data_IF_905915763136
#
_entry.id   IF_905915763136
#
_cell.length_a   1.000
_cell.length_b   1.000
_cell.length_c   1.000
_cell.angle_alpha   90.00
_cell.angle_beta   90.00
_cell.angle_gamma   90.00
#
_symmetry.space_group_name_H-M   'P 1'
#
loop_
_entity.id
_entity.type
_entity.pdbx_description
1 polymer ?
#
# COMPACT_ATOMS: atom_id res chain seq x y z
N UNK A 1 12.78 1.61 9.14
CA UNK A 1 11.02 1.23 9.48
C UNK A 1 10.27 2.14 9.87
N UNK A 2 10.71 2.65 11.39
CA UNK A 2 9.53 3.17 12.04
C UNK A 2 10.09 4.79 11.45
N UNK A 3 10.74 5.75 10.69
CA UNK A 3 10.99 6.93 10.29
C UNK A 3 9.79 7.03 9.04
N UNK A 4 9.83 5.56 8.22
CA UNK A 4 9.51 5.68 7.00
C UNK A 4 7.22 5.88 7.05
N UNK A 5 7.40 4.96 8.20
CA UNK A 5 6.15 4.63 9.11
C UNK A 5 5.42 5.59 9.71
N UNK A 6 6.48 6.79 10.26
CA UNK A 6 5.79 8.24 10.88
C UNK A 6 5.66 9.11 9.59
N UNK A 7 6.38 9.08 8.52
CA UNK A 7 6.23 9.79 7.41
C UNK A 7 5.07 9.83 7.07
N UNK A 8 4.30 8.65 6.36
CA UNK A 8 3.38 8.19 6.19
C UNK A 8 2.02 8.46 7.17
N UNK A 9 2.12 8.34 8.21
CA UNK A 9 1.18 8.53 8.89
C UNK A 9 1.37 10.24 9.20
N UNK A 10 1.94 10.57 8.88
CA UNK A 10 1.93 12.20 8.97
C UNK A 10 1.31 12.70 7.29
N UNK A 11 1.52 11.54 6.00
CA UNK A 11 1.18 12.34 4.76
C UNK A 11 -0.46 11.95 5.10
N UNK A 12 -0.66 11.06 5.41
CA UNK A 12 -2.38 10.77 5.68
C UNK A 12 -2.74 11.33 6.74
N UNK A 13 -2.33 12.29 7.18
CA UNK A 13 -3.10 13.42 7.91
C UNK A 13 -2.90 13.59 9.40
N UNK A 14 -2.00 12.30 10.27
CA UNK A 14 -1.95 11.94 11.76
C UNK A 14 -0.51 12.00 11.90
N UNK A 15 -0.70 13.29 12.63
CA UNK A 15 0.69 13.79 13.69
C UNK A 15 1.32 12.79 14.77
N UNK A 16 0.50 12.52 15.26
CA UNK A 16 0.76 11.58 16.66
C UNK A 16 0.94 10.01 16.81
N UNK A 17 0.47 9.92 15.47
CA UNK A 17 0.31 8.17 15.16
C UNK A 17 1.85 7.71 14.54
N UNK A 18 2.63 6.97 14.93
CA UNK A 18 4.04 6.71 14.50
C UNK A 18 3.69 5.02 13.53
N UNK A 19 2.68 4.31 13.11
CA UNK A 19 2.50 3.21 13.32
C UNK A 19 1.77 3.16 11.94
N UNK A 20 1.81 2.71 10.87
CA UNK A 20 0.78 2.54 9.68
C UNK A 20 -0.28 1.23 10.14
N UNK A 21 -0.20 0.83 10.42
CA UNK A 21 -1.17 -0.81 11.20
C UNK A 21 -2.45 0.42 12.10
N UNK A 22 -1.68 1.05 12.83
CA UNK A 22 -2.82 1.76 13.90
C UNK A 22 -3.59 2.72 12.69
N UNK A 23 -2.43 3.51 12.11
CA UNK A 23 -3.01 4.69 11.51
C UNK A 23 -4.47 4.22 10.71
N UNK A 24 -3.94 3.15 9.67
CA UNK A 24 -4.71 2.38 8.72
C UNK A 24 -6.33 1.70 9.71
N UNK A 25 -6.07 1.21 10.72
CA UNK A 25 -7.61 1.07 11.19
C UNK A 25 -8.12 2.20 11.93
N UNK A 26 -7.41 2.81 12.60
CA UNK A 26 -8.71 3.91 12.90
C UNK A 26 -8.79 4.69 12.10
N UNK A 27 -8.25 5.10 10.64
CA UNK A 27 -8.74 5.50 9.52
C UNK A 27 -10.04 4.48 9.16
N UNK A 28 -9.65 3.69 9.03
CA UNK A 28 -11.16 2.44 8.85
C UNK A 28 -12.21 2.71 9.83
N UNK A 29 -11.66 2.62 11.02
CA UNK A 29 -13.12 2.66 12.19
C UNK A 29 -13.71 3.97 11.81
N UNK A 30 -12.82 5.11 11.91
CA UNK A 30 -13.67 6.20 11.43
C UNK A 30 -14.35 6.61 10.11
N UNK A 31 -13.70 5.99 9.14
CA UNK A 31 -14.48 6.39 7.32
C UNK A 31 -15.77 5.61 7.99
N UNK A 32 -15.90 4.34 8.57
CA UNK A 32 -17.38 3.76 7.94
C UNK A 32 -17.81 3.47 9.35
N UNK A 33 -17.12 4.19 10.06
CA UNK A 33 -18.31 4.74 11.86
C UNK A 33 -18.72 2.90 12.42
N UNK A 34 -17.50 2.49 12.88
CA UNK A 34 -17.41 1.08 13.60
C UNK A 34 -17.25 1.81 15.19
N UNK A 35 -18.39 2.25 15.70
CA UNK A 35 -18.19 2.60 16.80
C UNK A 35 -19.25 1.87 17.87
N UNK A 36 -19.47 0.59 17.53
CA UNK A 36 -20.56 0.04 18.36
C UNK A 36 -19.53 -1.28 18.07
N UNK A 37 -19.35 -2.59 18.79
CA UNK A 37 -18.85 -3.53 18.40
C UNK A 37 -20.09 -4.81 18.17
N UNK A 38 -21.24 -4.53 18.57
CA UNK A 38 -22.19 -5.45 18.04
C UNK A 38 -22.91 -5.22 16.83
N UNK A 39 -22.13 -4.53 15.80
CA UNK A 39 -22.62 -4.38 14.86
C UNK A 39 -22.14 -4.59 13.69
N UNK A 40 -20.88 -5.09 13.65
CA UNK A 40 -19.87 -5.40 12.55
C UNK A 40 -20.32 -5.91 11.25
N UNK A 41 -21.17 -6.15 11.47
CA UNK A 41 -22.06 -7.26 9.74
C UNK A 41 -23.43 -6.37 9.75
N UNK A 42 -23.60 -5.86 10.02
CA UNK A 42 -24.82 -4.95 9.56
C UNK A 42 -24.52 -2.91 9.10
N UNK A 43 -23.12 -3.23 9.45
CA UNK A 43 -22.60 -2.02 8.06
C UNK A 43 -23.12 -2.43 6.38
N UNK A 44 -23.62 -1.60 6.25
CA UNK A 44 -23.87 -1.60 4.48
C UNK A 44 -22.82 -0.94 3.85
N UNK A 45 -21.33 -1.02 4.03
CA UNK A 45 -20.48 -0.86 3.74
C UNK A 45 -20.58 -0.96 1.27
N UNK A 46 -21.80 -0.33 1.18
CA UNK A 46 -21.50 -0.14 -0.13
C UNK A 46 -20.47 0.83 -1.15
N UNK A 47 -19.80 1.43 -0.12
CA UNK A 47 -18.80 1.84 -0.74
C UNK A 47 -17.48 2.40 -0.32
N UNK A 48 -16.88 1.29 0.16
CA UNK A 48 -15.51 0.49 0.38
C UNK A 48 -14.87 1.19 -0.19
N UNK A 49 -13.59 2.49 -0.07
CA UNK A 49 -12.99 2.54 -0.80
C UNK A 49 -11.45 2.59 0.06
N UNK A 50 -10.97 1.87 -0.60
CA UNK A 50 -9.69 1.02 -0.65
C UNK A 50 -8.46 2.16 -0.16
N UNK A 51 -8.53 2.94 -1.70
CA UNK A 51 -7.54 4.27 -1.52
C UNK A 51 -7.01 5.37 -0.88
N UNK A 52 -8.29 5.44 0.28
CA UNK A 52 -8.03 6.35 1.22
C UNK A 52 -6.84 5.97 2.33
N UNK A 53 -7.33 4.60 2.56
CA UNK A 53 -6.14 4.11 3.51
C UNK A 53 -4.58 4.13 3.18
N UNK A 54 -3.92 3.97 4.23
CA UNK A 54 -2.19 4.25 3.95
C UNK A 54 -2.15 2.50 4.00
N UNK A 55 -0.80 2.31 2.87
CA UNK A 55 -0.38 0.33 2.88
C UNK A 55 -0.47 0.22 4.19
N UNK A 56 -0.13 -0.96 4.60
CA UNK A 56 -0.28 -1.52 5.88
C UNK A 56 1.23 -1.99 5.74
N UNK A 57 1.99 -1.96 7.25
CA UNK A 57 3.50 -1.90 7.39
C UNK A 57 3.92 -2.92 6.46
N UNK A 58 3.23 -4.17 6.14
CA UNK A 58 3.98 -5.49 5.27
C UNK A 58 4.04 -4.59 3.52
N UNK A 59 2.97 -4.01 3.32
CA UNK A 59 3.33 -3.69 1.75
C UNK A 59 3.99 -2.52 1.78
N UNK A 60 4.08 -1.53 3.09
CA UNK A 60 5.24 -0.61 2.75
C UNK A 60 6.92 -0.97 2.79
N UNK A 61 6.55 -2.10 3.99
CA UNK A 61 8.44 -3.24 3.64
C UNK A 61 8.62 -3.41 2.72
N UNK A 62 7.47 -4.29 1.96
CA UNK A 62 7.70 -4.45 0.44
C UNK A 62 8.16 -3.32 -0.40
N UNK A 63 7.10 -2.67 -0.78
CA UNK A 63 7.79 -1.13 -1.31
C UNK A 63 8.75 -0.56 -0.99
N UNK A 64 9.93 -0.38 0.10
CA UNK A 64 10.75 -0.08 0.41
C UNK A 64 11.74 -0.97 0.11
N UNK A 65 11.72 -2.22 -0.18
CA UNK A 65 13.01 -3.34 -0.11
C UNK A 65 12.85 -2.81 -1.71
N UNK A 66 11.80 -2.86 -3.14
CA UNK A 66 11.77 -2.72 -4.46
C UNK A 66 12.81 -1.48 -4.44
N UNK A 67 12.05 -0.45 -3.91
CA UNK A 67 12.98 0.96 -4.20
C UNK A 67 14.24 1.12 -3.71
N UNK A 68 14.60 0.47 -3.08
CA UNK A 68 16.69 0.60 -2.22
C UNK A 68 16.83 -0.25 -3.41
N UNK A 69 16.37 -1.79 -3.63
CA UNK A 69 17.42 -2.54 -5.13
C UNK A 69 17.40 -1.32 -6.37
N UNK A 70 16.33 -0.95 -6.76
CA UNK A 70 15.92 -0.38 -7.59
C UNK A 70 17.11 0.83 -7.76
N UNK A 71 17.15 1.87 -6.86
CA UNK A 71 17.91 3.22 -6.93
C UNK A 71 19.71 2.57 -6.51
N UNK A 72 20.10 0.93 -5.87
CA UNK A 72 21.18 0.54 -6.22
C UNK A 72 21.66 0.30 -7.39
N UNK A 73 20.71 -0.41 -8.20
CA UNK A 73 20.97 -0.79 -9.50
C UNK A 73 21.47 0.10 -10.44
N UNK A 74 20.83 1.21 -10.39
CA UNK A 74 20.79 2.80 -11.26
C UNK A 74 21.98 3.68 -10.77
N UNK A 75 22.62 3.88 -9.25
CA UNK A 75 23.74 4.20 -8.39
C UNK A 75 24.81 3.59 -9.00
N UNK A 76 24.85 2.31 -9.09
CA UNK A 76 25.50 1.79 -10.27
C UNK A 76 25.42 0.80 -11.23
N UNK A 77 25.25 1.52 -12.56
CA UNK A 77 24.64 1.66 -13.66
C UNK A 77 25.36 1.69 -14.85
N UNK A 78 26.72 2.07 -14.14
CA UNK A 78 28.39 2.43 -14.58
C UNK A 78 28.87 1.25 -14.75
N UNK A 79 28.79 0.16 -13.45
CA UNK A 79 29.27 -1.05 -13.71
C UNK A 79 28.88 -2.35 -14.52
N UNK A 80 29.83 -3.20 -14.59
CA UNK A 80 29.10 -4.38 -15.39
C UNK A 80 28.03 -4.85 -14.70
N UNK A 81 28.10 -5.06 -13.45
CA UNK A 81 27.28 -6.31 -12.48
C UNK A 81 26.79 -4.85 -11.57
N UNK A 82 25.37 -3.80 -11.89
CA UNK A 82 25.41 -3.21 -10.74
C UNK A 82 24.63 -3.20 -9.79
N UNK A 83 24.64 -4.42 -9.25
CA UNK A 83 24.04 -5.00 -8.16
C UNK A 83 24.42 -6.28 -7.61
N UNK A 84 25.11 -6.91 -6.62
CA UNK A 84 25.34 -7.94 -5.65
C UNK A 84 24.24 -8.44 -5.12
N UNK A 85 22.78 -7.57 -4.38
CA UNK A 85 21.46 -7.63 -4.30
C UNK A 85 20.85 -8.79 -5.11
N UNK A 86 20.36 -9.70 -3.94
CA UNK A 86 19.17 -10.77 -4.93
C UNK A 86 17.75 -10.26 -4.90
N UNK A 87 17.16 -9.80 -6.33
CA UNK A 87 15.79 -9.54 -6.38
C UNK A 87 14.72 -9.73 -5.46
N UNK A 88 15.12 -11.36 -5.04
CA UNK A 88 13.86 -11.96 -4.30
C UNK A 88 13.92 -11.75 -2.65
N UNK A 89 14.92 -11.30 -2.13
CA UNK A 89 15.53 -10.11 -0.58
C UNK A 89 14.54 -9.40 -0.98
N UNK A 90 14.50 -8.44 -1.77
CA UNK A 90 14.52 -7.36 -2.22
C UNK A 90 12.67 -6.97 -2.89
N UNK A 91 11.93 -7.78 -1.93
CA UNK A 91 10.46 -7.52 -2.60
C UNK A 91 10.25 -7.61 -4.02
N UNK A 92 10.67 -8.77 -4.69
CA UNK A 92 10.09 -9.34 -5.84
C UNK A 92 10.25 -10.90 -5.19
N UNK A 93 9.24 -11.57 -5.83
CA UNK A 93 9.53 -13.29 -6.22
C UNK A 93 9.50 -13.75 -7.61
N UNK A 94 9.78 -14.51 -7.84
CA UNK A 94 10.57 -15.35 -8.89
C UNK A 94 9.03 -16.42 -9.47
N UNK A 95 8.87 -16.12 -10.46
CA UNK A 95 7.88 -17.50 -11.33
C UNK A 95 7.79 -17.02 -12.52
N UNK A 96 7.40 -18.33 -13.42
CA UNK A 96 7.59 -18.89 -14.54
C UNK A 96 8.56 -17.57 -15.59
N UNK A 97 9.96 -18.06 -14.87
CA UNK A 97 11.03 -17.15 -15.13
C UNK A 97 11.15 -15.65 -15.24
N UNK A 98 10.13 -15.18 -14.63
CA UNK A 98 9.79 -13.17 -14.57
C UNK A 98 10.30 -13.30 -13.15
N UNK A 99 10.44 -11.69 -12.70
CA UNK A 99 10.25 -11.30 -11.32
C UNK A 99 9.23 -10.32 -11.59
N UNK A 100 7.67 -10.84 -10.37
CA UNK A 100 6.45 -9.80 -9.77
C UNK A 100 6.78 -9.52 -8.82
N UNK A 101 6.38 -8.54 -8.42
CA UNK A 101 6.23 -7.81 -6.66
C UNK A 101 5.61 -8.59 -6.17
N UNK A 102 6.98 -9.22 -5.09
CA UNK A 102 6.08 -9.11 -3.67
C UNK A 102 5.07 -8.74 -2.90
N UNK A 103 3.67 -8.27 -2.81
CA UNK A 103 3.10 -7.15 -2.09
C UNK A 103 3.16 -7.19 -0.69
N UNK A 104 2.92 -9.05 -0.14
CA UNK A 104 2.47 -8.96 1.04
C UNK A 104 3.61 -9.66 1.47
N UNK A 105 4.00 -9.92 2.55
CA UNK A 105 4.41 -10.95 3.18
C UNK A 105 3.79 -11.66 4.49
N UNK A 106 2.26 -12.33 3.53
CA UNK A 106 1.78 -12.73 5.38
C UNK A 106 -0.11 -13.08 4.26
N UNK A 107 -0.40 -14.46 4.82
CA UNK A 107 -1.76 -14.53 4.00
C UNK A 107 -2.69 -13.06 4.60
N UNK A 108 -3.25 -12.68 3.19
CA UNK A 108 -3.91 -11.56 3.41
C UNK A 108 -5.22 -12.03 3.75
N UNK A 109 -5.74 -13.49 3.70
CA UNK A 109 -7.03 -13.50 4.30
C UNK A 109 -6.61 -14.42 5.72
N UNK A 110 -7.93 -14.64 6.81
CA UNK A 110 -7.55 -15.61 7.64
C UNK A 110 -7.85 -17.19 7.27
N UNK A 111 -7.44 -17.90 7.57
CA UNK A 111 -7.13 -19.20 7.03
C UNK A 111 -8.13 -19.66 7.09
N UNK A 112 -9.37 -19.94 8.66
CA UNK A 112 -10.81 -20.11 8.62
C UNK A 112 -11.77 -18.78 8.86
N UNK A 113 -12.62 -19.20 8.10
CA UNK A 113 -14.25 -18.10 8.25
C UNK A 113 -14.54 -18.57 10.23
N UNK A 114 -14.38 -19.41 10.72
CA UNK A 114 -14.26 -19.21 12.01
C UNK A 114 -13.62 -18.33 12.88
N UNK A 115 -12.66 -17.24 12.09
CA UNK A 115 -11.31 -16.75 12.68
C UNK A 115 -11.90 -15.03 13.12
N UNK A 116 -13.13 -15.07 11.82
CA UNK A 116 -14.01 -13.85 11.55
C UNK A 116 -15.26 -14.01 12.10
N UNK A 117 -15.87 -15.36 12.33
CA UNK A 117 -17.29 -15.22 12.92
C UNK A 117 -16.92 -14.97 14.10
N UNK A 118 -17.42 -13.68 14.99
CA UNK A 118 -18.07 -13.89 16.01
C UNK A 118 -18.74 -14.81 17.11
N UNK A 119 -18.53 -15.07 17.77
CA UNK A 119 -18.88 -16.04 18.71
C UNK A 119 -19.94 -15.55 19.66
N UNK A 120 -21.00 -15.31 19.55
CA UNK A 120 -22.19 -15.26 20.31
C UNK A 120 -22.08 -15.91 21.30
N UNK A 121 -21.35 -15.30 22.38
CA UNK A 121 -21.63 -15.88 24.04
C UNK A 121 -22.79 -15.97 24.33
N UNK A 122 -23.52 -17.24 24.68
CA UNK A 122 -24.54 -17.67 25.08
C UNK A 122 -24.00 -17.58 26.45
N UNK A 123 -23.66 -16.54 27.36
CA UNK A 123 -24.05 -16.34 28.51
C UNK A 123 -26.06 -16.26 28.76
N UNK A 124 -26.51 -17.39 28.52
CA UNK A 124 -27.30 -17.32 29.72
C UNK A 124 -26.82 -17.00 30.98
N UNK A 125 -26.94 -16.08 31.88
CA UNK A 125 -27.36 -15.71 33.34
C UNK A 125 -27.91 -14.34 33.64
N UNK A 126 -28.90 -13.89 33.58
CA UNK A 126 -29.85 -13.21 34.66
C UNK A 126 -28.91 -11.62 35.13
N UNK A 127 -30.35 -10.95 34.79
CA UNK A 127 -30.54 -9.32 35.20
C UNK A 127 -30.69 -9.40 36.60
N UNK A 128 -29.61 -9.00 36.65
CA UNK A 128 -29.94 -7.84 37.87
C UNK A 128 -29.11 -6.21 37.41
N UNK A 129 -29.95 -4.88 37.44
CA UNK A 129 -29.11 -3.99 37.50
C UNK A 129 -29.57 -3.34 38.95
N UNK A 130 -28.50 -2.67 39.53
CA UNK A 130 -28.95 -1.08 39.37
C UNK A 130 -27.44 -0.02 39.21
N UNK A 131 -27.82 0.97 38.46
CA UNK A 131 -27.77 2.34 39.04
C UNK A 131 -26.30 2.90 38.93
N UNK A 132 -25.42 3.51 38.34
CA UNK A 132 -24.54 4.17 39.05
C UNK A 132 -24.10 5.39 37.85
N UNK A 133 -23.99 6.42 38.12
CA UNK A 133 -23.90 7.98 36.93
C UNK A 133 -22.29 7.87 36.04
N UNK A 134 -22.31 8.68 34.82
CA UNK A 134 -21.27 8.11 34.33
C UNK A 134 -20.46 9.46 34.85
N UNK A 135 -18.87 8.99 35.21
CA UNK A 135 -17.92 9.68 34.85
C UNK A 135 -17.21 10.16 33.53
N UNK A 136 -17.47 11.20 33.01
CA UNK A 136 -16.70 12.31 32.23
C UNK A 136 -15.30 11.31 31.63
N UNK A 137 -15.42 10.79 30.88
CA UNK A 137 -14.03 10.55 30.21
C UNK A 137 -14.07 11.52 28.61
N UNK A 138 -12.37 12.11 28.81
CA UNK A 138 -12.40 13.27 27.75
C UNK A 138 -12.35 12.56 26.72
N UNK A 139 -12.96 13.66 25.88
CA UNK A 139 -12.85 13.17 24.68
C UNK A 139 -11.78 13.42 23.57
N UNK A 140 -11.15 12.14 22.61
CA UNK A 140 -10.33 12.25 22.27
C UNK A 140 -10.17 13.27 20.76
N UNK A 141 -8.93 13.39 20.46
CA UNK A 141 -9.07 14.79 20.02
C UNK A 141 -9.71 14.31 18.52
N UNK A 142 -9.88 15.78 17.81
CA UNK A 142 -10.63 15.91 16.72
C UNK A 142 -9.08 15.70 15.22
N UNK A 143 -9.34 15.02 14.60
CA UNK A 143 -8.59 14.56 13.51
C UNK A 143 -9.01 15.48 12.41
N UNK A 144 -8.64 16.28 12.11
CA UNK A 144 -9.06 17.19 11.10
C UNK A 144 -8.82 16.60 9.79
N UNK A 145 -9.68 15.89 8.80
CA UNK A 145 -9.50 15.54 7.66
C UNK A 145 -10.01 16.39 6.98
N UNK A 146 -9.75 17.43 6.15
CA UNK A 146 -10.30 17.97 5.10
C UNK A 146 -10.28 17.15 3.97
N UNK A 147 -11.65 16.68 3.58
CA UNK A 147 -11.61 16.49 2.26
C UNK A 147 -12.57 17.39 1.23
N UNK A 148 -11.64 17.70 0.39
CA UNK A 148 -11.71 18.78 -0.43
C UNK A 148 -11.97 17.53 -1.81
N UNK A 149 -12.55 17.20 -2.27
CA UNK A 149 -12.60 16.04 -3.37
C UNK A 149 -13.54 17.45 -4.27
N UNK A 150 -12.71 18.23 -4.95
CA UNK A 150 -12.91 19.34 -6.09
C UNK A 150 -13.10 18.13 -7.33
N UNK A 151 -14.83 18.03 -7.57
CA UNK A 151 -14.81 17.53 -9.24
C UNK A 151 -15.02 18.80 -10.00
N UNK A 152 -13.65 19.21 -10.81
CA UNK A 152 -14.28 20.44 -11.88
C UNK A 152 -13.54 19.26 -12.38
N UNK A 153 -14.77 19.59 -13.77
CA UNK A 153 -14.67 18.83 -15.34
C UNK A 153 -14.24 19.68 -15.83
N UNK A 154 -13.09 18.79 -16.86
CA UNK A 154 -13.10 19.08 -18.29
C UNK A 154 -13.37 20.31 -18.86
N UNK A 155 -12.38 21.36 -19.39
CA UNK A 155 -12.34 22.20 -20.61
C UNK A 155 -11.08 22.18 -21.76
N UNK A 156 -10.76 22.28 -22.57
CA UNK A 156 -10.00 22.15 -23.59
C UNK A 156 -9.32 23.53 -23.48
N UNK A 157 -7.58 23.11 -23.66
CA UNK A 157 -6.97 24.35 -24.62
C UNK A 157 -6.15 23.46 -25.87
N UNK A 158 -6.28 23.57 -26.81
CA UNK A 158 -5.20 23.23 -27.60
C UNK A 158 -4.07 24.50 -28.01
N UNK A 159 -2.64 23.88 -27.23
CA UNK A 159 -1.11 24.06 -27.76
C UNK A 159 -0.57 23.44 -28.80
N UNK A 160 -1.09 23.36 -30.18
CA UNK A 160 0.26 22.91 -31.43
C UNK A 160 1.72 23.45 -31.07
N UNK A 161 2.21 22.37 -30.59
CA UNK A 161 3.71 22.31 -30.56
C UNK A 161 4.34 21.54 -31.60
N UNK A 162 4.99 21.54 -32.78
CA UNK A 162 5.60 21.23 -33.88
C UNK A 162 6.57 20.11 -33.15
N UNK A 163 6.32 19.01 -33.34
CA UNK A 163 7.18 17.92 -33.06
C UNK A 163 7.62 17.27 -34.44
N UNK A 164 8.64 17.93 -35.96
CA UNK A 164 9.23 17.13 -36.43
C UNK A 164 10.74 16.77 -35.42
N UNK A 165 10.91 15.57 -35.78
CA UNK A 165 12.22 14.89 -35.79
C UNK A 165 11.97 14.01 -34.30
N UNK A 166 11.71 13.22 -35.22
CA UNK A 166 11.58 11.18 -34.24
C UNK A 166 11.57 10.19 -35.55
N UNK A 167 12.82 10.46 -36.64
CA UNK A 167 12.67 9.48 -36.78
C UNK A 167 14.26 8.96 -36.84
N UNK A 168 14.97 8.13 -35.52
CA UNK A 168 16.34 7.28 -35.53
C UNK A 168 15.71 6.05 -34.29
N UNK A 169 14.93 5.42 -33.87
CA UNK A 169 14.85 4.61 -32.98
C UNK A 169 14.83 2.89 -33.76
N UNK A 170 14.85 2.88 -34.83
CA UNK A 170 14.95 1.46 -35.79
C UNK A 170 16.32 1.00 -35.82
N UNK A 171 17.47 1.02 -35.21
CA UNK A 171 18.34 0.51 -35.61
C UNK A 171 19.13 -0.35 -34.67
N UNK A 172 18.66 -0.06 -32.87
CA UNK A 172 19.00 -1.04 -31.80
C UNK A 172 19.00 -2.09 -31.65
N UNK A 173 18.21 -3.02 -32.49
CA UNK A 173 17.32 -3.81 -32.01
C UNK A 173 18.65 -5.32 -32.72
N UNK A 174 19.65 -4.93 -33.92
CA UNK A 174 20.19 -5.83 -34.73
C UNK A 174 21.84 -6.41 -33.95
N UNK A 175 22.47 -6.00 -33.75
CA UNK A 175 23.81 -5.96 -33.49
C UNK A 175 24.39 -7.07 -32.54
N UNK A 176 23.30 -7.60 -32.03
CA UNK A 176 23.97 -8.98 -31.22
C UNK A 176 24.01 -10.17 -31.61
N UNK A 177 23.63 -10.18 -33.02
CA UNK A 177 23.57 -11.71 -34.27
C UNK A 177 24.62 -11.64 -34.97
N UNK A 178 25.45 -11.07 -35.06
CA UNK A 178 27.01 -11.21 -36.06
C UNK A 178 27.97 -10.76 -35.54
N UNK A 179 28.35 -11.51 -34.73
CA UNK A 179 29.97 -11.63 -34.65
C UNK A 179 30.41 -13.12 -34.11
N UNK A 180 30.27 -13.91 -35.11
CA UNK A 180 30.91 -15.35 -35.14
C UNK A 180 31.10 -16.14 -36.60
N UNK A 181 31.89 -15.56 -36.85
CA UNK A 181 32.71 -16.24 -38.46
C UNK A 181 34.17 -15.13 -38.16
N UNK A 182 34.99 -15.77 -38.43
CA UNK A 182 35.96 -17.41 -38.85
C UNK A 182 36.95 -17.03 -38.07
N UNK A 183 37.48 -18.51 -38.07
CA UNK A 183 38.80 -18.92 -38.41
C UNK A 183 39.86 -19.65 -37.03
N UNK A 184 40.24 -20.51 -37.26
CA UNK A 184 41.53 -21.20 -37.30
C UNK A 184 41.66 -22.64 -37.68
N UNK A 185 42.13 -23.19 -39.02
CA UNK A 185 43.01 -23.79 -39.45
C UNK A 185 42.87 -25.30 -39.40
#
# INVERSE_FOLDING_TARGET
MLILEEFLCRMYGSKQMKLTNAMRSALFSKTYNFMDKDELFHVNAKNFDASVLPPCQSELRQHFLRTAYIANVWKNAHLQYPTTMSPTEYGWQEGDGMYSFKWLESDQLPEKVDDIVLQEDRSNDAIENPDDSPENVERQEDIDFDHNVSEESSDDDDDDDDINDIEDLSQCSTALYENSSDDND
#
